data_IF_620927660537
#
_entry.id   IF_620927660537
#
_cell.length_a   1.000
_cell.length_b   1.000
_cell.length_c   1.000
_cell.angle_alpha   90.00
_cell.angle_beta   90.00
_cell.angle_gamma   90.00
#
_symmetry.space_group_name_H-M   'P 1'
#
loop_
_entity.id
_entity.type
_entity.pdbx_description
1 polymer ?
#
# COMPACT_ATOMS: atom_id res chain seq x y z
N UNK A 1 57.91 48.03 -18.18
CA UNK A 1 57.27 47.99 -19.14
C UNK A 1 56.45 46.85 -19.13
N UNK A 2 55.31 46.88 -20.04
CA UNK A 2 54.34 45.93 -19.28
C UNK A 2 54.62 44.69 -19.72
N UNK A 3 54.21 43.17 -18.90
CA UNK A 3 53.70 41.93 -19.94
C UNK A 3 52.52 41.98 -20.35
N UNK A 4 52.32 41.32 -21.40
CA UNK A 4 51.33 41.11 -22.46
C UNK A 4 51.09 40.00 -22.77
N UNK A 5 50.36 38.68 -21.34
CA UNK A 5 50.12 36.95 -21.72
C UNK A 5 49.44 37.37 -23.01
N UNK A 6 49.70 36.39 -23.73
CA UNK A 6 48.99 36.07 -24.86
C UNK A 6 48.10 34.99 -24.26
N UNK A 7 47.13 34.74 -23.89
CA UNK A 7 45.64 33.67 -23.67
C UNK A 7 45.34 33.54 -25.52
N UNK A 8 45.80 31.81 -25.41
CA UNK A 8 45.10 31.40 -26.93
C UNK A 8 44.25 30.91 -26.18
N UNK A 9 42.87 31.92 -26.86
CA UNK A 9 41.54 30.42 -26.70
C UNK A 9 41.66 29.76 -27.21
N UNK A 10 41.55 28.84 -26.56
CA UNK A 10 41.50 27.23 -27.11
C UNK A 10 39.10 27.14 -27.20
N UNK A 11 39.07 27.25 -27.87
CA UNK A 11 37.66 26.88 -28.12
C UNK A 11 37.60 25.22 -28.40
N UNK A 12 37.52 24.51 -26.58
CA UNK A 12 37.41 23.28 -26.82
C UNK A 12 35.52 23.26 -27.08
N UNK A 13 34.87 22.99 -28.52
CA UNK A 13 33.98 22.64 -28.87
C UNK A 13 33.56 21.06 -28.61
N UNK A 14 33.49 20.92 -27.43
CA UNK A 14 32.83 19.73 -26.89
C UNK A 14 31.71 19.39 -27.42
N UNK A 15 31.73 18.60 -28.98
CA UNK A 15 30.55 17.73 -28.96
C UNK A 15 29.60 17.14 -28.01
N UNK A 16 29.02 17.60 -27.35
CA UNK A 16 27.71 17.42 -26.79
C UNK A 16 26.78 16.42 -28.01
N UNK A 17 27.08 15.20 -28.00
CA UNK A 17 25.94 14.88 -28.66
C UNK A 17 24.69 14.58 -27.66
N UNK A 18 24.05 15.09 -27.99
CA UNK A 18 22.63 15.90 -27.20
C UNK A 18 21.86 14.76 -28.11
N UNK A 19 21.78 13.49 -27.92
CA UNK A 19 20.60 12.56 -28.06
C UNK A 19 19.58 12.56 -27.73
N UNK A 20 19.18 13.84 -28.30
CA UNK A 20 17.58 14.38 -27.90
C UNK A 20 16.47 13.59 -28.41
N UNK A 21 15.86 12.58 -27.99
CA UNK A 21 14.85 11.86 -27.98
C UNK A 21 13.68 12.30 -26.84
N UNK A 22 13.11 13.45 -27.52
CA UNK A 22 12.15 13.73 -26.72
C UNK A 22 11.39 12.84 -26.48
N UNK A 23 11.23 12.06 -25.42
CA UNK A 23 9.82 11.21 -25.00
C UNK A 23 9.00 12.46 -24.46
N UNK A 24 8.24 12.82 -25.35
CA UNK A 24 6.78 13.56 -24.94
C UNK A 24 6.18 12.99 -24.32
N UNK A 25 6.55 12.80 -23.09
CA UNK A 25 5.20 12.09 -22.32
C UNK A 25 3.81 12.68 -22.37
N UNK A 26 3.08 12.31 -22.87
CA UNK A 26 1.58 12.54 -23.65
C UNK A 26 1.02 12.55 -22.09
N UNK A 27 0.24 13.13 -21.54
CA UNK A 27 -0.67 12.70 -20.29
C UNK A 27 -1.72 12.00 -21.08
N UNK A 28 -1.58 10.75 -20.69
CA UNK A 28 -3.38 10.00 -21.31
C UNK A 28 -4.66 10.41 -20.51
N UNK A 29 -4.65 11.44 -20.66
CA UNK A 29 -6.49 11.48 -20.33
C UNK A 29 -7.34 10.23 -20.76
N UNK A 30 -7.99 9.42 -19.77
CA UNK A 30 -9.13 8.29 -20.41
C UNK A 30 -9.94 8.87 -21.11
N UNK A 31 -10.08 9.01 -22.66
CA UNK A 31 -10.91 8.89 -23.54
C UNK A 31 -10.96 8.08 -25.19
N UNK A 32 -11.73 6.90 -25.64
CA UNK A 32 -11.23 6.01 -26.00
C UNK A 32 -11.23 6.50 -27.85
N UNK A 33 -10.35 6.20 -28.30
CA UNK A 33 -10.25 5.54 -29.64
C UNK A 33 -8.98 4.80 -30.23
N UNK A 34 -9.39 3.67 -30.67
CA UNK A 34 -8.52 2.99 -31.32
C UNK A 34 -7.37 3.41 -32.61
N UNK A 35 -6.51 3.41 -32.75
CA UNK A 35 -5.28 2.69 -33.52
C UNK A 35 -3.56 2.43 -33.11
N UNK A 36 -3.42 1.18 -32.87
CA UNK A 36 -1.82 0.39 -33.43
C UNK A 36 -0.42 1.30 -34.03
N UNK A 37 0.60 1.18 -32.96
CA UNK A 37 1.41 0.22 -33.56
C UNK A 37 2.48 0.54 -32.83
N UNK A 38 2.97 0.05 -31.42
CA UNK A 38 4.58 0.16 -30.89
C UNK A 38 4.88 -0.95 -30.43
N UNK A 39 6.42 -1.33 -30.27
CA UNK A 39 6.47 -3.11 -29.84
C UNK A 39 5.97 -3.41 -28.43
N UNK A 40 5.55 -3.89 -28.49
CA UNK A 40 5.30 -4.86 -27.17
C UNK A 40 6.69 -5.14 -26.32
N UNK A 41 7.39 -4.08 -25.13
CA UNK A 41 7.98 -4.65 -24.49
C UNK A 41 7.11 -5.00 -23.72
N UNK A 42 7.82 -6.62 -23.57
CA UNK A 42 7.21 -7.69 -22.83
C UNK A 42 7.39 -7.03 -21.28
N UNK A 43 6.36 -6.41 -20.68
CA UNK A 43 5.70 -6.63 -19.32
C UNK A 43 5.30 -7.84 -18.73
N UNK A 44 5.92 -8.16 -18.55
CA UNK A 44 5.46 -9.74 -17.81
C UNK A 44 4.46 -9.90 -16.86
N UNK A 45 3.36 -10.00 -17.77
CA UNK A 45 2.33 -9.94 -17.05
C UNK A 45 2.07 -11.63 -17.21
N UNK A 46 2.05 -12.25 -16.15
CA UNK A 46 1.59 -13.72 -15.78
C UNK A 46 0.59 -14.08 -15.23
N UNK A 47 -0.38 -14.60 -16.36
CA UNK A 47 -1.87 -14.93 -16.12
C UNK A 47 -2.89 -14.16 -17.43
N UNK A 48 -4.29 -14.47 -17.20
CA UNK A 48 -5.28 -13.61 -17.73
C UNK A 48 -5.60 -12.28 -16.90
N UNK A 49 -4.85 -11.58 -17.84
CA UNK A 49 -4.89 -10.37 -16.97
C UNK A 49 -5.99 -9.36 -17.66
N UNK A 50 -7.13 -9.90 -18.13
CA UNK A 50 -8.17 -9.70 -19.02
C UNK A 50 -9.22 -9.31 -17.93
N UNK A 51 -9.33 -10.19 -16.71
CA UNK A 51 -10.31 -10.51 -16.08
C UNK A 51 -10.20 -11.37 -14.83
N UNK A 52 -9.03 -10.23 -13.93
CA UNK A 52 -8.39 -11.13 -12.88
C UNK A 52 -9.90 -11.48 -11.71
N UNK A 53 -9.57 -12.79 -10.98
CA UNK A 53 -10.95 -13.05 -10.07
C UNK A 53 -10.09 -12.17 -8.46
N UNK A 54 -9.04 -12.53 -8.37
CA UNK A 54 -8.37 -12.06 -7.52
C UNK A 54 -7.48 -10.67 -7.80
N UNK A 55 -7.30 -9.57 -6.55
CA UNK A 55 -6.41 -8.62 -6.46
C UNK A 55 -5.79 -8.57 -5.59
N UNK A 56 -4.48 -8.27 -4.85
CA UNK A 56 -3.65 -8.38 -4.44
C UNK A 56 -3.08 -7.22 -4.28
N UNK A 57 -2.93 -6.15 -3.45
CA UNK A 57 -2.38 -5.16 -3.63
C UNK A 57 -1.14 -4.73 -2.30
N UNK A 58 0.04 -5.00 -2.81
CA UNK A 58 1.11 -4.50 -1.64
C UNK A 58 1.80 -2.91 -1.88
N UNK A 59 1.70 -2.43 -0.21
CA UNK A 59 2.24 -1.43 -0.64
C UNK A 59 3.26 -1.83 1.09
N UNK A 60 4.71 -1.31 0.35
CA UNK A 60 5.91 -0.86 1.23
C UNK A 60 5.71 0.76 1.52
N UNK A 61 4.87 0.97 2.78
CA UNK A 61 4.83 2.55 3.48
C UNK A 61 6.69 3.24 3.26
N UNK A 62 6.88 3.84 2.87
CA UNK A 62 7.85 4.72 3.33
C UNK A 62 8.94 4.00 1.94
N UNK A 63 8.83 2.96 1.36
CA UNK A 63 9.45 2.59 0.83
C UNK A 63 9.94 2.95 -1.20
N UNK A 64 10.64 4.02 -0.96
CA UNK A 64 11.63 4.54 -2.09
C UNK A 64 12.29 3.79 -2.81
N UNK A 65 13.35 4.09 -4.05
CA UNK A 65 14.01 3.04 -5.00
C UNK A 65 15.20 2.81 -3.79
N UNK A 66 15.48 3.49 -3.01
CA UNK A 66 16.48 3.25 -2.15
C UNK A 66 16.58 2.31 -1.03
N UNK A 67 15.18 2.21 -1.09
CA UNK A 67 15.30 1.08 -0.15
C UNK A 67 15.10 -0.65 -0.60
N UNK A 68 14.75 -0.42 -2.14
CA UNK A 68 14.94 -1.86 -2.73
C UNK A 68 16.50 -2.29 -2.97
N UNK A 69 16.96 -0.90 -3.44
CA UNK A 69 18.99 -0.55 -3.64
C UNK A 69 19.32 -1.26 -2.41
N UNK A 70 18.98 -0.48 -1.11
CA UNK A 70 19.82 -1.39 0.05
C UNK A 70 19.37 -2.28 0.26
N UNK A 71 18.33 -3.23 0.25
CA UNK A 71 18.07 -4.63 0.38
C UNK A 71 18.70 -5.74 -0.61
N UNK A 72 18.61 -5.51 -1.69
CA UNK A 72 19.76 -5.74 -2.93
C UNK A 72 21.16 -5.93 -2.25
N UNK A 73 21.34 -5.01 -1.51
CA UNK A 73 22.98 -5.00 -1.35
C UNK A 73 22.88 -6.14 0.13
N UNK A 74 22.27 -5.85 0.92
CA UNK A 74 21.99 -6.33 2.27
C UNK A 74 21.93 -8.29 1.75
N UNK A 75 21.11 -8.33 0.83
CA UNK A 75 21.07 -10.07 0.01
C UNK A 75 22.53 -10.57 -0.53
N UNK A 76 22.74 -9.29 -1.07
CA UNK A 76 24.34 -9.99 -1.86
C UNK A 76 25.21 -10.40 -1.18
N UNK A 77 25.02 -11.94 -2.27
CA UNK A 77 26.53 -12.98 -2.18
C UNK A 77 27.56 -11.73 -2.69
N UNK A 78 28.75 -11.88 -1.50
CA UNK A 78 30.15 -10.79 -2.44
C UNK A 78 30.85 -11.62 -3.03
N UNK A 79 30.53 -12.95 -2.74
CA UNK A 79 31.62 -14.12 -3.78
C UNK A 79 31.16 -14.44 -5.41
N UNK A 80 30.15 -13.67 -5.31
CA UNK A 80 29.32 -13.66 -7.17
C UNK A 80 29.77 -12.49 -7.95
N UNK A 81 29.66 -13.05 -9.07
CA UNK A 81 29.96 -11.53 -9.89
C UNK A 81 28.99 -10.54 -10.83
N UNK A 82 27.55 -10.87 -10.43
CA UNK A 82 26.38 -10.32 -10.61
C UNK A 82 25.80 -10.08 -9.37
N UNK A 83 25.54 -9.31 -8.96
CA UNK A 83 24.48 -8.99 -7.83
C UNK A 83 22.88 -9.85 -7.71
N UNK A 84 22.77 -10.53 -6.60
CA UNK A 84 21.26 -11.19 -6.53
C UNK A 84 20.55 -10.81 -6.81
N UNK A 85 19.26 -11.35 -7.59
CA UNK A 85 17.69 -10.98 -7.84
C UNK A 85 17.10 -11.05 -6.60
N UNK A 86 16.12 -9.83 -6.50
CA UNK A 86 15.17 -9.72 -5.24
C UNK A 86 13.80 -9.96 -5.86
N UNK A 87 12.75 -10.50 -5.19
CA UNK A 87 11.48 -10.78 -5.91
C UNK A 87 10.73 -9.39 -6.48
N UNK A 88 11.62 -8.46 -5.99
CA UNK A 88 10.16 -7.57 -6.78
C UNK A 88 11.19 -7.36 -7.93
N UNK A 89 12.41 -7.90 -8.97
CA UNK A 89 13.03 -7.51 -9.91
C UNK A 89 12.19 -7.89 -10.94
N UNK A 90 11.10 -9.08 -10.61
CA UNK A 90 10.31 -9.86 -11.78
C UNK A 90 9.06 -9.11 -12.45
N UNK A 91 8.95 -8.21 -11.31
CA UNK A 91 7.74 -7.03 -11.16
C UNK A 91 7.69 -5.66 -11.48
N UNK A 92 9.18 -5.08 -11.36
CA UNK A 92 9.37 -3.49 -11.65
C UNK A 92 9.01 -3.21 -13.12
N UNK A 93 7.82 -2.24 -13.28
CA UNK A 93 7.31 -1.82 -14.67
C UNK A 93 7.36 -0.12 -14.91
N UNK A 94 7.87 0.34 -13.93
CA UNK A 94 7.83 1.89 -13.67
C UNK A 94 8.11 2.63 -12.56
N UNK A 95 7.65 3.84 -12.58
CA UNK A 95 7.62 4.37 -11.47
C UNK A 95 5.86 5.58 -11.59
N UNK A 96 5.40 5.81 -10.24
CA UNK A 96 4.43 6.46 -9.46
C UNK A 96 4.91 8.27 -8.43
N UNK A 97 3.86 8.91 -9.26
CA UNK A 97 4.07 10.18 -8.85
C UNK A 97 2.99 10.15 -7.18
N UNK A 98 3.54 10.69 -6.55
CA UNK A 98 3.22 10.93 -5.06
C UNK A 98 2.52 12.14 -4.75
N UNK A 99 2.76 13.04 -5.02
CA UNK A 99 2.15 14.77 -4.20
C UNK A 99 0.64 14.44 -4.05
N UNK A 100 0.39 14.85 -2.91
CA UNK A 100 -0.91 14.87 -2.70
C UNK A 100 -1.56 16.03 -3.18
N UNK A 101 -3.16 16.47 -2.90
CA UNK A 101 -4.05 17.59 -3.18
C UNK A 101 -4.21 18.39 -2.14
N UNK A 102 -3.17 18.91 -1.43
CA UNK A 102 -2.71 19.87 -0.30
C UNK A 102 -2.50 21.01 -0.71
N UNK A 103 -3.33 21.98 0.39
CA UNK A 103 -3.12 23.38 0.06
C UNK A 103 -1.30 23.75 0.47
N UNK A 104 -0.95 23.41 1.12
CA UNK A 104 0.10 23.41 2.39
C UNK A 104 1.02 22.82 1.66
N UNK A 105 1.73 21.25 1.76
CA UNK A 105 1.92 20.66 1.41
C UNK A 105 2.49 19.83 -0.21
N UNK A 106 3.23 19.43 -0.68
CA UNK A 106 3.35 18.59 -1.40
C UNK A 106 3.91 17.44 -1.20
N UNK A 107 4.29 16.76 -0.29
CA UNK A 107 4.65 15.67 -0.21
C UNK A 107 3.64 15.03 0.86
N UNK A 108 3.22 13.91 0.27
CA UNK A 108 1.92 12.96 0.57
C UNK A 108 2.67 12.70 2.30
N UNK A 109 1.33 12.31 3.21
CA UNK A 109 1.09 11.49 4.22
C UNK A 109 0.80 10.18 3.60
N UNK A 110 0.74 9.15 4.49
CA UNK A 110 0.18 7.96 4.22
C UNK A 110 -1.14 7.73 4.15
N UNK A 111 -2.10 8.58 4.69
CA UNK A 111 -3.49 8.84 4.46
C UNK A 111 -3.73 9.72 3.12
N UNK A 112 -3.32 10.50 2.56
CA UNK A 112 -3.84 11.04 0.71
C UNK A 112 -3.30 10.21 0.19
N UNK A 113 -2.25 9.38 0.20
CA UNK A 113 -1.41 8.34 -0.58
C UNK A 113 -2.70 7.29 -0.79
N UNK A 114 -2.99 6.59 0.41
CA UNK A 114 -3.60 5.38 0.48
C UNK A 114 -5.12 5.62 -0.15
N UNK A 115 -5.73 7.03 0.39
CA UNK A 115 -6.80 7.40 -0.41
C UNK A 115 -6.53 7.18 -1.78
N UNK A 116 -5.65 7.82 -2.45
CA UNK A 116 -5.80 7.94 -3.71
C UNK A 116 -5.26 6.12 -4.93
N UNK A 117 -5.12 5.22 -3.64
CA UNK A 117 -5.05 3.84 -4.28
C UNK A 117 -5.99 3.61 -3.79
N UNK A 118 -6.45 3.86 -2.96
CA UNK A 118 -7.61 3.07 -2.37
C UNK A 118 -9.14 2.99 -3.48
N UNK A 119 -9.20 4.56 -3.61
CA UNK A 119 -10.47 5.28 -4.32
C UNK A 119 -10.30 5.68 -5.72
N UNK A 120 -8.74 5.83 -6.26
CA UNK A 120 -8.61 6.90 -7.27
C UNK A 120 -8.65 8.53 -7.06
N UNK A 121 -9.01 9.07 -5.71
CA UNK A 121 -8.91 10.44 -5.76
C UNK A 121 -7.87 10.70 -5.24
N UNK A 122 -7.09 11.89 -5.38
CA UNK A 122 -6.11 12.32 -4.87
C UNK A 122 -7.14 13.78 -4.30
N UNK A 123 -6.39 13.49 -2.61
CA UNK A 123 -6.84 14.21 -1.22
C UNK A 123 -5.78 15.02 -0.56
N UNK A 124 -5.93 15.62 0.25
CA UNK A 124 -5.35 16.44 1.47
C UNK A 124 -4.58 15.20 2.67
N UNK A 125 -3.57 15.62 3.08
CA UNK A 125 -2.74 14.81 4.01
C UNK A 125 -3.59 15.18 5.36
N UNK A 126 -3.54 13.66 5.44
CA UNK A 126 -4.64 13.26 6.85
C UNK A 126 -6.18 12.93 6.37
N UNK A 127 -5.95 12.84 5.20
CA UNK A 127 -7.58 12.55 4.96
C UNK A 127 -7.66 11.07 4.37
N UNK A 128 -8.52 10.06 5.31
CA UNK A 128 -9.33 8.95 5.23
C UNK A 128 -10.18 8.69 4.18
N UNK A 129 -9.96 8.34 2.93
CA UNK A 129 -11.24 7.67 2.28
C UNK A 129 -12.13 9.19 1.63
N UNK A 130 -11.74 10.07 1.90
CA UNK A 130 -12.68 11.29 1.63
C UNK A 130 -11.83 12.33 0.51
N UNK A 131 -12.48 12.87 -0.18
CA UNK A 131 -12.17 13.61 -1.36
C UNK A 131 -11.68 15.26 -0.78
N UNK A 132 -10.81 16.28 -1.54
CA UNK A 132 -10.36 17.27 -1.08
C UNK A 132 -11.80 18.28 -0.04
N UNK A 133 -13.21 18.08 -0.42
CA UNK A 133 -14.30 18.66 0.02
C UNK A 133 -14.83 17.91 1.38
N UNK A 134 -13.97 16.60 1.53
CA UNK A 134 -14.57 15.59 2.85
C UNK A 134 -15.71 14.88 2.58
N UNK A 135 -15.87 14.64 1.32
CA UNK A 135 -17.01 13.53 0.86
C UNK A 135 -16.46 12.79 0.61
N UNK A 136 -16.89 11.25 1.39
CA UNK A 136 -16.83 10.05 0.93
C UNK A 136 -16.74 9.55 -0.41
N UNK A 137 -15.59 8.72 -0.36
CA UNK A 137 -15.61 8.15 -2.24
C UNK A 137 -15.60 6.54 -1.65
N UNK A 138 -15.92 5.88 -2.64
CA UNK A 138 -16.12 4.58 -2.76
C UNK A 138 -14.75 4.30 -2.75
N UNK A 139 -14.53 2.84 -2.39
CA UNK A 139 -13.10 2.31 -1.89
C UNK A 139 -13.13 1.29 -2.92
N UNK A 140 -11.87 0.73 -3.43
CA UNK A 140 -12.13 -0.71 -4.34
C UNK A 140 -11.75 -1.70 -3.74
N UNK A 141 -11.97 -1.64 -2.21
CA UNK A 141 -12.77 -2.97 -1.04
C UNK A 141 -14.00 -2.95 -1.09
N UNK A 142 -14.36 -1.39 -0.47
CA UNK A 142 -15.82 -1.53 -1.20
C UNK A 142 -17.17 -2.27 -2.12
N UNK A 143 -16.04 -1.21 -3.14
CA UNK A 143 -16.53 -2.12 -4.21
C UNK A 143 -16.70 -3.66 -4.58
N UNK A 144 -15.31 -4.05 -4.29
CA UNK A 144 -15.00 -6.11 -4.02
C UNK A 144 -16.38 -6.62 -3.38
N UNK A 145 -16.51 -5.89 -2.28
CA UNK A 145 -17.59 -6.54 -1.62
C UNK A 145 -19.33 -6.55 -2.05
N UNK A 146 -19.54 -5.69 -2.49
CA UNK A 146 -20.72 -5.10 -3.51
C UNK A 146 -20.79 -5.93 -4.60
N UNK A 147 -19.78 -6.59 -4.74
CA UNK A 147 -19.48 -7.93 -6.04
C UNK A 147 -19.43 -9.17 -5.59
N UNK A 148 -19.71 -9.42 -4.56
CA UNK A 148 -20.15 -10.43 -3.42
C UNK A 148 -18.76 -11.11 -3.21
N UNK A 149 -17.32 -10.38 -3.44
CA UNK A 149 -16.47 -10.49 -3.31
C UNK A 149 -15.57 -10.50 -1.81
N UNK A 150 -14.88 -11.90 -1.18
CA UNK A 150 -14.07 -11.74 -0.05
C UNK A 150 -12.78 -10.55 -0.10
N UNK A 151 -12.98 -9.74 1.50
CA UNK A 151 -12.19 -8.67 1.44
C UNK A 151 -10.99 -9.12 2.52
N UNK A 152 -9.91 -8.26 2.26
CA UNK A 152 -9.51 -8.91 3.40
C UNK A 152 -7.98 -7.16 3.20
N UNK A 153 -7.58 -7.08 4.93
CA UNK A 153 -6.82 -6.00 5.30
C UNK A 153 -5.07 -6.68 6.39
N UNK A 154 -4.06 -6.74 5.74
CA UNK A 154 -3.12 -7.32 6.32
C UNK A 154 -2.23 -6.17 6.81
N UNK A 155 -1.24 -6.07 7.78
CA UNK A 155 -0.41 -4.76 7.88
C UNK A 155 -0.07 -4.94 9.07
N UNK A 156 1.33 -4.78 9.31
CA UNK A 156 2.44 -4.66 10.47
C UNK A 156 2.42 -3.58 11.32
N UNK A 157 2.06 -2.72 10.78
CA UNK A 157 1.03 -1.21 11.74
C UNK A 157 -0.21 -1.58 12.76
N UNK A 158 -0.48 -0.81 12.80
CA UNK A 158 -1.79 -1.01 13.82
C UNK A 158 -2.96 -0.95 12.44
N UNK A 159 -4.47 -1.27 13.12
CA UNK A 159 -5.28 -1.78 11.73
C UNK A 159 -5.83 -0.62 11.23
N UNK A 160 -5.49 0.34 12.50
CA UNK A 160 -6.47 1.48 12.14
C UNK A 160 -5.76 2.74 11.53
N UNK A 161 -3.97 2.63 11.34
CA UNK A 161 -3.31 3.65 11.12
C UNK A 161 -3.64 3.78 9.38
N UNK A 162 -3.24 5.16 8.55
CA UNK A 162 -3.74 5.87 7.81
C UNK A 162 -4.15 4.54 6.45
N UNK A 163 -2.59 3.74 6.18
CA UNK A 163 -2.80 3.17 4.91
C UNK A 163 -3.70 1.55 4.82
N UNK A 164 -4.42 0.90 6.04
CA UNK A 164 -5.33 0.00 5.72
C UNK A 164 -6.67 0.85 6.01
N UNK A 165 -6.61 1.91 7.20
CA UNK A 165 -7.92 2.26 7.21
C UNK A 165 -8.44 3.21 6.17
N UNK A 166 -7.92 3.75 5.00
CA UNK A 166 -8.25 4.38 4.15
C UNK A 166 -9.20 3.42 2.76
N UNK A 167 -9.52 1.99 2.84
CA UNK A 167 -9.89 0.90 2.63
C UNK A 167 -10.84 0.60 3.01
N UNK A 168 -11.35 0.70 3.96
CA UNK A 168 -12.50 0.67 4.75
C UNK A 168 -13.37 1.54 6.11
N UNK A 169 -12.55 3.12 6.10
CA UNK A 169 -13.17 4.07 6.63
C UNK A 169 -13.16 4.97 5.85
N UNK A 170 -14.37 6.39 6.38
CA UNK A 170 -13.79 7.64 5.62
C UNK A 170 -14.10 8.41 7.11
N UNK A 171 -13.16 9.17 7.06
CA UNK A 171 -13.03 10.07 8.00
C UNK A 171 -11.94 11.33 8.14
N UNK A 172 -12.28 12.91 7.75
CA UNK A 172 -11.41 13.57 7.69
C UNK A 172 -10.05 13.97 8.46
N UNK A 173 -9.91 13.20 9.65
CA UNK A 173 -8.68 13.07 9.55
C UNK A 173 -8.00 11.92 10.12
N UNK A 174 -6.49 10.64 10.30
CA UNK A 174 -6.25 9.95 10.49
C UNK A 174 -6.04 9.76 11.52
N UNK A 175 -5.90 10.34 12.77
CA UNK A 175 -5.88 10.23 14.10
C UNK A 175 -7.05 10.35 15.22
N UNK A 176 -8.12 10.42 14.56
CA UNK A 176 -9.40 9.81 14.79
C UNK A 176 -9.65 8.02 14.94
N UNK A 177 -8.38 7.31 15.37
CA UNK A 177 -8.36 6.31 15.57
C UNK A 177 -9.39 5.12 16.16
N UNK A 178 -9.60 5.69 17.16
CA UNK A 178 -11.56 5.07 17.52
C UNK A 178 -12.62 5.60 16.86
N UNK A 179 -12.42 6.44 16.35
CA UNK A 179 -13.79 6.57 15.22
C UNK A 179 -13.43 5.34 14.30
N UNK A 180 -12.29 5.39 13.47
CA UNK A 180 -11.94 4.41 12.51
C UNK A 180 -12.26 2.87 12.89
N UNK A 181 -11.66 2.54 14.18
CA UNK A 181 -11.76 1.10 14.57
C UNK A 181 -13.33 0.86 15.10
N UNK A 182 -14.22 2.10 15.29
CA UNK A 182 -15.69 1.81 14.82
C UNK A 182 -15.98 1.49 13.73
N UNK A 183 -16.09 1.95 12.59
CA UNK A 183 -16.13 2.34 11.10
C UNK A 183 -16.02 0.55 10.74
N UNK A 184 -14.77 -0.19 11.09
CA UNK A 184 -14.16 -1.10 10.78
C UNK A 184 -15.68 -2.10 11.18
N UNK A 185 -15.79 -1.76 12.15
CA UNK A 185 -17.01 -2.57 12.72
C UNK A 185 -18.62 -2.48 12.25
N UNK A 186 -18.54 -0.74 12.12
CA UNK A 186 -20.28 -0.43 11.97
C UNK A 186 -20.32 -0.36 10.41
N UNK A 187 -19.29 -0.34 9.52
CA UNK A 187 -19.61 -0.04 8.00
C UNK A 187 -20.24 -1.51 7.82
N UNK A 188 -21.39 -1.79 6.56
CA UNK A 188 -21.96 -2.90 5.91
C UNK A 188 -21.99 -2.58 4.21
N UNK A 189 -22.04 -3.59 3.78
CA UNK A 189 -22.26 -3.48 2.29
C UNK A 189 -23.42 -4.95 2.51
N UNK A 190 -24.57 -4.89 2.04
CA UNK A 190 -25.65 -5.85 2.24
C UNK A 190 -25.56 -6.60 3.08
N UNK A 191 -25.93 -6.25 4.65
CA UNK A 191 -25.92 -6.35 5.79
C UNK A 191 -24.75 -7.20 6.36
N UNK A 192 -23.42 -6.91 5.57
CA UNK A 192 -22.27 -7.61 5.79
C UNK A 192 -20.66 -6.71 6.49
N UNK A 193 -19.98 -7.05 7.20
CA UNK A 193 -18.98 -6.50 7.40
C UNK A 193 -18.29 -6.19 5.96
N UNK A 194 -17.71 -4.74 5.86
CA UNK A 194 -17.13 -4.16 4.47
C UNK A 194 -16.07 -5.35 4.49
N UNK A 195 -15.22 -5.36 5.71
CA UNK A 195 -13.93 -6.52 5.58
C UNK A 195 -14.45 -7.44 6.63
N UNK A 196 -13.57 -9.11 5.91
CA UNK A 196 -13.63 -10.37 6.40
C UNK A 196 -12.52 -10.24 6.87
N UNK A 197 -11.13 -10.30 6.80
CA UNK A 197 -10.20 -10.69 7.10
C UNK A 197 -9.23 -9.34 7.81
N UNK A 198 -8.84 -9.01 9.02
CA UNK A 198 -8.43 -7.63 9.39
C UNK A 198 -7.40 -8.17 10.21
N UNK A 199 -5.97 -8.37 9.84
CA UNK A 199 -5.04 -8.73 10.52
C UNK A 199 -3.67 -7.42 10.92
N UNK A 200 -3.40 -7.17 11.97
CA UNK A 200 -2.38 -6.28 12.40
C UNK A 200 -2.13 -6.26 14.04
N UNK A 201 -1.65 -5.02 14.30
CA UNK A 201 -1.71 -4.55 15.30
C UNK A 201 -2.88 -3.44 15.60
N UNK A 202 -3.02 -2.76 16.98
CA UNK A 202 -3.67 -1.90 17.22
C UNK A 202 -5.09 -2.16 18.28
N UNK A 203 -4.52 -3.09 19.33
CA UNK A 203 -5.57 -4.32 19.77
C UNK A 203 -6.11 -2.78 20.69
N UNK A 204 -5.45 -1.52 21.19
CA UNK A 204 -6.05 -0.56 22.30
C UNK A 204 -7.13 0.09 21.35
N UNK A 205 -7.54 -0.04 20.33
CA UNK A 205 -8.43 0.77 19.91
C UNK A 205 -10.18 -0.11 19.52
N UNK A 206 -9.79 -1.49 20.20
CA UNK A 206 -10.62 -2.47 19.72
C UNK A 206 -11.14 -3.16 21.13
N UNK A 207 -10.59 -2.91 22.33
CA UNK A 207 -11.05 -3.62 23.52
C UNK A 207 -11.94 -2.40 24.30
N UNK A 208 -12.36 -2.90 25.80
CA UNK A 208 -13.05 -1.59 26.27
C UNK A 208 -12.90 -0.37 26.44
N UNK A 209 -11.75 0.26 26.04
CA UNK A 209 -12.04 1.79 25.93
C UNK A 209 -12.52 2.03 24.70
N UNK A 210 -12.86 1.48 23.76
CA UNK A 210 -13.98 1.48 22.74
C UNK A 210 -14.87 1.02 22.21
N UNK A 211 -15.93 0.48 23.44
CA UNK A 211 -16.79 0.01 23.19
C UNK A 211 -16.86 -1.51 23.00
N UNK A 212 -16.00 -2.26 23.37
CA UNK A 212 -15.55 -3.65 23.05
C UNK A 212 -15.63 -4.07 21.66
N UNK A 213 -14.88 -3.11 21.01
CA UNK A 213 -15.80 -3.53 19.32
C UNK A 213 -14.58 -5.12 19.06
N UNK A 214 -13.55 -5.90 19.72
CA UNK A 214 -13.45 -6.91 19.38
C UNK A 214 -14.30 -7.99 20.19
N UNK A 215 -15.24 -7.78 21.20
CA UNK A 215 -15.87 -8.82 21.63
C UNK A 215 -17.36 -8.72 20.58
N UNK A 216 -17.54 -7.40 19.93
CA UNK A 216 -18.86 -7.61 19.17
C UNK A 216 -18.50 -8.05 17.78
N UNK A 217 -17.58 -7.97 17.50
CA UNK A 217 -16.41 -9.23 15.97
C UNK A 217 -16.97 -10.23 16.36
N UNK A 218 -16.23 -10.91 17.74
CA UNK A 218 -16.64 -12.54 18.22
C UNK A 218 -17.95 -12.31 18.30
N UNK A 219 -19.05 -11.59 18.76
CA UNK A 219 -20.35 -12.09 18.94
C UNK A 219 -21.27 -12.18 17.39
N UNK A 220 -20.31 -11.66 16.29
CA UNK A 220 -20.94 -11.80 14.85
C UNK A 220 -20.08 -12.74 14.01
N UNK A 221 -19.44 -14.02 14.71
CA UNK A 221 -18.69 -14.86 13.83
C UNK A 221 -16.92 -14.42 13.42
N UNK A 222 -16.52 -13.59 13.94
CA UNK A 222 -15.12 -13.39 13.89
C UNK A 222 -14.35 -14.63 14.57
N UNK A 223 -13.48 -14.79 14.48
CA UNK A 223 -12.36 -15.52 14.39
C UNK A 223 -11.69 -14.27 15.87
N UNK A 224 -11.36 -13.93 16.87
CA UNK A 224 -10.84 -13.13 17.28
C UNK A 224 -9.57 -13.69 18.30
N UNK A 225 -8.34 -13.30 17.44
CA UNK A 225 -6.98 -13.67 17.67
C UNK A 225 -5.82 -12.78 18.19
N UNK A 226 -4.83 -13.13 18.92
CA UNK A 226 -4.09 -12.16 19.90
C UNK A 226 -2.57 -12.78 19.66
N UNK A 227 -2.34 -13.79 19.15
CA UNK A 227 -1.23 -14.90 18.89
C UNK A 227 -0.62 -15.42 17.73
N UNK A 228 0.75 -15.67 16.99
CA UNK A 228 0.45 -16.75 16.47
C UNK A 228 -0.37 -18.49 15.90
N UNK A 229 -0.05 -18.71 17.20
CA UNK A 229 -0.69 -20.15 17.57
C UNK A 229 -2.38 -20.03 17.58
N UNK A 230 -2.89 -18.80 17.85
CA UNK A 230 -4.40 -18.62 17.78
C UNK A 230 -4.57 -17.62 15.84
N UNK A 231 -3.67 -17.55 15.55
CA UNK A 231 -4.03 -17.59 13.78
C UNK A 231 -4.17 -18.54 13.35
N UNK A 232 -3.59 -19.75 13.38
CA UNK A 232 -2.95 -20.86 13.00
C UNK A 232 -3.73 -21.76 13.25
N UNK A 233 -4.73 -21.76 14.80
CA UNK A 233 -5.79 -22.23 15.04
C UNK A 233 -7.32 -21.74 14.20
N UNK A 234 -7.52 -20.48 14.46
CA UNK A 234 -8.50 -20.49 13.53
C UNK A 234 -8.81 -21.08 12.10
N UNK A 235 -10.25 -21.18 12.44
CA UNK A 235 -10.68 -21.78 11.13
C UNK A 235 -11.96 -21.47 10.47
N UNK A 236 -12.61 -20.08 10.95
CA UNK A 236 -13.33 -19.26 10.39
C UNK A 236 -13.17 -18.44 9.34
N UNK A 237 -13.94 -18.20 8.18
CA UNK A 237 -13.37 -17.09 7.10
C UNK A 237 -13.59 -15.50 7.79
N UNK A 238 -13.69 -15.09 8.81
CA UNK A 238 -13.90 -14.44 8.80
C UNK A 238 -12.78 -13.87 10.66
N UNK A 239 -11.51 -13.28 10.43
CA UNK A 239 -11.23 -13.19 11.63
C UNK A 239 -10.44 -11.60 11.50
N UNK A 240 -10.25 -11.16 12.91
CA UNK A 240 -9.96 -10.12 13.76
C UNK A 240 -9.06 -10.57 14.40
N UNK A 241 -7.28 -10.13 13.68
CA UNK A 241 -6.38 -10.73 14.39
C UNK A 241 -5.60 -9.13 14.73
N UNK A 242 -5.68 -8.79 16.15
CA UNK A 242 -4.49 -8.05 16.68
C UNK A 242 -3.40 -8.22 17.24
N UNK A 243 -2.49 -8.31 16.91
CA UNK A 243 -1.16 -8.64 17.93
C UNK A 243 -0.11 -7.89 18.49
N UNK A 244 -0.76 -6.85 18.98
CA UNK A 244 -0.19 -5.52 19.60
C UNK A 244 -0.83 -4.71 19.85
N UNK A 245 -0.96 -3.98 21.19
CA UNK A 245 -1.51 -2.58 21.36
C UNK A 245 -1.23 -1.66 20.42
N UNK A 246 -0.39 -1.64 19.85
CA UNK A 246 0.11 -0.21 18.74
C UNK A 246 0.29 -1.28 17.15
N UNK A 247 1.36 -0.43 16.61
CA UNK A 247 2.80 -1.13 15.43
C UNK A 247 2.86 -2.56 16.26
N UNK A 248 3.14 -3.50 15.40
CA UNK A 248 3.26 -4.73 15.47
C UNK A 248 4.97 -4.32 15.92
N UNK A 249 6.00 -4.86 16.89
CA UNK A 249 7.52 -4.78 17.04
C UNK A 249 8.06 -4.73 15.32
N UNK A 250 9.19 -4.11 15.22
CA UNK A 250 10.30 -4.49 14.06
C UNK A 250 10.76 -5.82 13.96
N UNK A 251 10.59 -6.37 13.00
CA UNK A 251 11.06 -7.94 12.37
C UNK A 251 12.31 -8.38 13.02
N UNK A 252 13.77 -7.52 13.68
CA UNK A 252 14.49 -7.66 13.85
C UNK A 252 13.95 -8.22 15.33
N UNK A 253 13.10 -7.25 15.71
CA UNK A 253 12.89 -7.52 17.50
C UNK A 253 11.58 -8.15 18.34
N UNK A 254 10.55 -8.71 17.08
CA UNK A 254 9.77 -9.29 17.11
C UNK A 254 9.84 -10.57 18.18
N UNK A 255 8.70 -10.43 19.00
CA UNK A 255 8.90 -12.38 19.76
C UNK A 255 8.31 -13.24 18.41
N UNK A 256 9.13 -14.44 19.21
CA UNK A 256 8.45 -15.55 18.30
C UNK A 256 7.29 -15.87 18.19
N UNK A 257 6.06 -15.45 19.26
CA UNK A 257 4.85 -16.09 19.32
C UNK A 257 4.04 -14.88 18.42
N UNK A 258 5.01 -13.86 17.85
CA UNK A 258 4.09 -12.57 17.32
C UNK A 258 3.96 -13.27 15.74
N UNK A 259 2.99 -13.23 14.78
CA UNK A 259 2.86 -13.73 13.57
C UNK A 259 3.45 -12.88 12.30
N UNK A 260 4.59 -13.44 11.51
CA UNK A 260 5.43 -12.57 10.31
C UNK A 260 3.97 -11.74 9.44
N UNK A 261 4.43 -11.32 8.54
CA UNK A 261 3.86 -10.39 7.60
C UNK A 261 3.84 -12.04 6.78
N UNK A 262 4.50 -12.60 6.33
CA UNK A 262 4.13 -13.97 5.48
C UNK A 262 2.97 -14.81 6.15
N UNK A 263 2.87 -15.03 7.68
CA UNK A 263 2.03 -15.84 8.31
C UNK A 263 0.61 -15.28 8.41
N UNK A 264 0.90 -14.21 8.58
CA UNK A 264 -0.64 -13.35 8.57
C UNK A 264 -1.27 -13.48 7.21
N UNK A 265 -0.05 -12.98 5.73
CA UNK A 265 -0.14 -13.24 4.54
C UNK A 265 -1.59 -14.25 3.81
N UNK A 266 -0.29 -15.21 4.63
CA UNK A 266 -0.70 -17.01 4.22
C UNK A 266 -2.23 -17.12 4.70
N UNK A 267 -2.29 -17.15 6.37
CA UNK A 267 -4.00 -17.02 6.93
C UNK A 267 -4.64 -16.29 6.21
N UNK A 268 -4.61 -15.20 5.26
CA UNK A 268 -5.39 -14.30 4.75
C UNK A 268 -5.88 -15.11 3.33
N UNK A 269 -5.18 -15.61 2.81
CA UNK A 269 -4.90 -15.83 1.39
C UNK A 269 -5.52 -17.03 1.41
N UNK A 270 -5.77 -18.21 2.59
CA UNK A 270 -6.37 -19.45 2.87
C UNK A 270 -7.88 -18.69 3.27
N UNK A 271 -8.24 -17.75 3.90
CA UNK A 271 -9.49 -17.74 3.88
C UNK A 271 -10.41 -16.50 2.80
N UNK A 272 -9.87 -15.87 1.82
CA UNK A 272 -10.43 -15.18 0.77
C UNK A 272 -10.37 -15.87 -0.66
N UNK A 273 -9.65 -17.03 -0.57
CA UNK A 273 -9.63 -17.93 -2.17
C UNK A 273 -10.50 -18.74 -2.50
#
# INVERSE_FOLDING_TARGET
MIFKSQFVKVSIVGTLVASSLLNLAQPTFASGSEQNTASKDEIAAYGNTENPKNIIFMVGDGMGPSFNTAFRYFKDNPDTQEMEKTAFDDYLVGTQRTNPHDSKDNVTDSAAGATAFSSGHKTYNGAIGVDENKKTVETVLERAKKMGKSTGLVTTSEVTDATPAAYASHIDSRDKKDEIAKQFFENRIDDQHTVDVILGGGAKYFGSANDNIDKKFKQEGYDVVSNKDELEQADGDKVLGLFADKNMPLQIDAPDDDPRLADMQSAALDRLS
#
